data_IF_119421374339
#
_entry.id   IF_119421374339
#
_cell.length_a   1.000
_cell.length_b   1.000
_cell.length_c   1.000
_cell.angle_alpha   90.00
_cell.angle_beta   90.00
_cell.angle_gamma   90.00
#
_symmetry.space_group_name_H-M   'P 1'
#
loop_
_entity.id
_entity.type
_entity.pdbx_description
1 polymer ?
#
# COMPACT_ATOMS: atom_id res chain seq x y z
N UNK A 1 8.06 -4.95 10.75
CA UNK A 1 8.65 -4.17 9.51
C UNK A 1 8.88 -4.83 8.45
N UNK A 2 8.32 -4.53 7.34
CA UNK A 2 9.12 -5.16 6.02
C UNK A 2 9.97 -4.47 5.62
N UNK A 3 10.93 -5.30 4.77
CA UNK A 3 12.07 -5.11 4.67
C UNK A 3 12.95 -5.77 3.44
N UNK A 4 12.89 -5.22 1.91
CA UNK A 4 13.07 -6.05 0.89
C UNK A 4 13.85 -5.38 -0.10
N UNK A 5 15.27 -5.79 -0.68
CA UNK A 5 15.92 -5.06 -1.83
C UNK A 5 15.37 -5.97 -3.26
N UNK A 6 14.96 -5.60 -3.84
CA UNK A 6 14.64 -5.83 -5.20
C UNK A 6 15.55 -5.65 -6.41
N UNK A 7 16.10 -6.33 -6.93
CA UNK A 7 17.03 -5.96 -8.10
C UNK A 7 16.54 -6.29 -9.01
N UNK A 8 16.24 -4.73 -9.98
CA UNK A 8 15.77 -5.38 -12.05
C UNK A 8 17.01 -5.95 -12.46
N UNK A 9 17.95 -5.27 -12.34
CA UNK A 9 19.45 -6.10 -13.03
C UNK A 9 21.26 -5.98 -11.82
N UNK A 10 22.34 -6.10 -12.38
CA UNK A 10 23.01 -6.04 -11.19
C UNK A 10 23.68 -4.53 -11.39
N UNK A 11 22.89 -3.63 -11.94
CA UNK A 11 22.96 -1.96 -11.91
C UNK A 11 22.09 -1.04 -10.77
N UNK A 12 20.83 -2.08 -11.10
CA UNK A 12 19.62 -1.29 -11.01
C UNK A 12 18.64 -2.20 -9.88
N UNK A 13 18.29 -1.40 -8.58
CA UNK A 13 17.80 -2.29 -7.68
C UNK A 13 16.74 -1.17 -6.61
N UNK A 14 15.93 -1.61 -6.07
CA UNK A 14 15.50 -0.69 -4.98
C UNK A 14 15.80 -1.19 -3.68
N UNK A 15 15.61 -0.85 -2.52
CA UNK A 15 15.30 -1.21 -1.47
C UNK A 15 14.31 -0.64 -0.80
N UNK A 16 13.49 -1.16 -0.13
CA UNK A 16 11.92 -0.71 0.88
C UNK A 16 12.27 -0.81 2.28
N UNK A 17 11.38 -0.25 2.81
CA UNK A 17 11.05 -0.13 4.25
C UNK A 17 10.09 0.24 4.74
N UNK A 18 8.79 -0.79 5.08
CA UNK A 18 7.60 -0.36 4.85
C UNK A 18 7.05 -1.29 6.08
N UNK A 19 6.68 0.31 7.19
CA UNK A 19 6.49 -0.18 8.71
C UNK A 19 4.84 0.51 8.65
N UNK A 20 4.10 -0.46 8.76
CA UNK A 20 2.92 0.09 8.78
C UNK A 20 2.32 0.00 10.72
N UNK A 21 1.06 0.21 10.70
CA UNK A 21 0.72 -0.11 12.43
C UNK A 21 0.95 0.46 13.06
N UNK A 22 1.72 1.19 13.27
CA UNK A 22 2.32 2.67 14.40
C UNK A 22 1.57 3.13 15.06
N UNK A 23 1.33 3.16 16.34
CA UNK A 23 -0.26 3.96 16.88
C UNK A 23 0.58 5.09 17.32
N UNK A 24 -0.48 6.22 16.97
CA UNK A 24 -0.13 7.75 17.14
C UNK A 24 -0.81 8.44 18.36
N UNK A 25 -0.20 9.02 18.95
CA UNK A 25 -0.70 9.79 20.14
C UNK A 25 -0.34 11.58 19.51
N UNK A 26 -1.05 12.53 20.27
CA UNK A 26 -0.78 13.84 20.42
C UNK A 26 -2.22 14.55 19.56
N UNK A 27 -1.81 15.71 18.59
CA UNK A 27 -3.07 16.45 18.02
C UNK A 27 -2.55 16.92 16.75
N UNK A 28 -4.11 17.08 15.86
CA UNK A 28 -3.62 17.91 14.61
C UNK A 28 -4.24 18.99 14.83
N UNK A 29 -3.86 20.34 14.63
CA UNK A 29 -4.52 21.43 14.40
C UNK A 29 -4.76 22.03 13.51
N UNK A 30 -5.66 22.05 12.54
CA UNK A 30 -6.25 22.97 11.53
C UNK A 30 -7.26 24.25 11.82
N UNK A 31 -6.47 25.09 11.56
CA UNK A 31 -6.80 26.42 11.88
C UNK A 31 -7.06 26.83 13.92
N UNK A 32 -8.62 26.95 14.10
CA UNK A 32 -8.75 26.88 15.55
C UNK A 32 -9.66 25.92 15.59
N UNK A 33 -9.54 24.54 14.79
CA UNK A 33 -9.75 23.24 15.08
C UNK A 33 -8.43 22.68 15.73
N UNK A 34 -9.23 21.51 17.13
CA UNK A 34 -7.90 20.48 17.15
C UNK A 34 -8.79 19.02 17.34
N UNK A 35 -7.60 17.95 16.47
CA UNK A 35 -8.16 17.22 16.49
C UNK A 35 -7.34 15.89 17.30
N UNK A 36 -7.95 14.78 18.23
CA UNK A 36 -7.02 14.35 18.94
C UNK A 36 -6.56 12.77 17.69
N UNK A 37 -5.00 12.66 17.68
CA UNK A 37 -4.48 11.56 16.92
C UNK A 37 -4.35 10.33 17.19
N UNK A 38 -4.71 10.03 19.00
CA UNK A 38 -5.18 8.75 19.44
C UNK A 38 -5.98 7.96 18.80
N UNK A 39 -5.81 6.48 18.77
CA UNK A 39 -6.41 5.67 17.76
C UNK A 39 -6.35 5.57 16.57
N UNK A 40 -5.47 6.74 16.30
CA UNK A 40 -4.85 6.82 14.83
C UNK A 40 -4.09 5.23 14.47
N UNK A 41 -3.43 5.27 13.06
CA UNK A 41 -1.86 4.99 12.69
C UNK A 41 -1.21 5.62 11.75
N UNK A 42 0.20 5.72 12.29
CA UNK A 42 1.04 6.42 11.33
C UNK A 42 1.85 5.25 10.53
N UNK A 43 2.01 5.52 9.20
CA UNK A 43 3.08 4.50 8.48
C UNK A 43 4.43 5.32 8.01
N UNK A 44 5.59 4.45 8.14
CA UNK A 44 6.78 4.93 7.38
C UNK A 44 7.10 3.91 5.99
N UNK A 45 6.85 4.69 4.96
CA UNK A 45 7.11 4.52 3.33
C UNK A 45 8.66 4.92 2.90
N UNK A 46 9.47 4.16 3.42
CA UNK A 46 11.47 4.51 3.28
C UNK A 46 11.82 3.39 2.03
N UNK A 47 11.92 4.23 0.69
CA UNK A 47 12.61 3.67 -0.76
C UNK A 47 13.39 4.42 -0.54
N UNK A 48 14.95 3.68 -1.26
CA UNK A 48 16.11 3.86 -1.82
C UNK A 48 16.78 3.12 -2.88
N UNK A 49 17.20 3.62 -3.50
CA UNK A 49 17.61 2.16 -4.86
C UNK A 49 18.46 3.17 -6.61
N UNK A 50 18.51 2.56 -7.34
CA UNK A 50 19.24 2.88 -8.61
C UNK A 50 17.87 2.48 -9.25
N UNK A 51 16.94 3.40 -10.23
CA UNK A 51 15.67 2.94 -10.69
C UNK A 51 15.70 3.29 -11.65
N UNK A 52 15.42 2.23 -12.80
CA UNK A 52 14.90 2.03 -14.03
C UNK A 52 14.10 3.73 -14.44
N UNK A 53 14.87 4.13 -16.01
CA UNK A 53 14.13 5.49 -16.13
C UNK A 53 12.77 5.39 -16.41
N UNK A 54 12.07 4.65 -16.61
CA UNK A 54 10.33 4.31 -16.56
C UNK A 54 10.09 3.02 -15.60
N UNK A 55 9.00 3.71 -14.86
CA UNK A 55 8.46 2.88 -13.84
C UNK A 55 7.21 3.02 -13.84
N UNK A 56 6.28 2.30 -13.61
CA UNK A 56 4.97 1.99 -13.26
C UNK A 56 4.65 1.12 -12.06
N UNK A 57 3.58 1.72 -10.74
CA UNK A 57 2.73 0.87 -9.46
C UNK A 57 1.49 1.02 -9.20
N UNK A 58 1.15 -0.12 -8.95
CA UNK A 58 0.18 0.06 -8.08
C UNK A 58 0.36 -0.30 -6.72
N UNK A 59 0.10 0.84 -5.59
CA UNK A 59 0.75 0.28 -4.44
C UNK A 59 -1.05 0.79 -3.53
N UNK A 60 -1.22 0.15 -2.36
CA UNK A 60 -1.64 -0.23 -1.40
C UNK A 60 -1.63 -0.37 0.17
N UNK A 61 -2.12 0.89 1.10
CA UNK A 61 -1.99 0.63 2.33
C UNK A 61 -2.63 1.03 3.61
N UNK A 62 -2.78 0.37 4.42
CA UNK A 62 -3.61 0.35 5.74
C UNK A 62 -2.97 -0.05 6.71
N UNK A 63 -3.33 0.61 7.40
CA UNK A 63 -3.93 0.15 9.47
C UNK A 63 -5.20 0.77 10.00
N UNK A 64 -5.38 -0.33 10.54
CA UNK A 64 -6.86 -0.45 11.39
C UNK A 64 -7.14 -1.12 12.54
N UNK A 65 -7.94 -1.08 13.62
CA UNK A 65 -8.32 -1.97 13.93
C UNK A 65 -9.91 -2.45 13.61
N UNK A 66 -9.89 -3.52 13.51
CA UNK A 66 -11.10 -4.57 13.14
C UNK A 66 -11.51 -5.80 13.71
N UNK A 67 -12.46 -5.93 14.17
CA UNK A 67 -12.79 -7.34 14.98
C UNK A 67 -11.56 -7.80 16.19
N UNK A 68 -11.21 -7.11 17.02
CA UNK A 68 -10.50 -6.68 17.85
C UNK A 68 -8.89 -6.88 17.44
N UNK A 69 -8.25 -7.18 16.09
CA UNK A 69 -7.22 -7.12 15.37
C UNK A 69 -6.74 -5.78 15.04
N UNK A 70 -5.11 -5.50 15.08
CA UNK A 70 -4.42 -4.14 14.50
C UNK A 70 -4.35 -5.36 13.40
N UNK A 71 -4.85 -4.76 12.35
CA UNK A 71 -4.53 -5.06 10.37
C UNK A 71 -3.47 -3.75 10.32
N UNK A 72 -2.48 -4.19 9.40
CA UNK A 72 -1.93 -2.99 8.51
C UNK A 72 -1.61 -3.87 7.33
N UNK A 73 -1.99 -3.47 5.98
CA UNK A 73 -1.76 -3.75 5.06
C UNK A 73 -0.62 -3.22 4.15
N UNK A 74 0.36 -3.78 3.10
CA UNK A 74 1.31 -3.20 2.23
C UNK A 74 1.30 -4.21 1.23
N UNK A 75 0.42 -3.57 0.15
CA UNK A 75 0.77 -4.66 -1.11
C UNK A 75 0.83 -3.60 -2.66
N UNK A 76 1.59 -4.19 -3.45
CA UNK A 76 2.19 -3.69 -4.83
C UNK A 76 2.45 -4.68 -5.81
N UNK A 77 2.22 -4.07 -6.81
CA UNK A 77 2.10 -4.75 -7.84
C UNK A 77 2.98 -3.76 -9.14
N UNK A 78 3.26 -4.28 -10.14
CA UNK A 78 4.04 -3.00 -11.59
C UNK A 78 5.41 -3.29 -11.76
N UNK A 79 5.79 -2.70 -10.86
CA UNK A 79 7.20 -2.01 -10.67
C UNK A 79 8.44 -3.40 -10.42
N UNK A 80 7.58 -4.22 -9.21
CA UNK A 80 8.56 -5.70 -9.31
C UNK A 80 8.46 -6.54 -10.18
N UNK A 81 7.17 -7.10 -11.13
CA UNK A 81 6.64 -7.94 -12.21
C UNK A 81 8.28 -8.17 -12.77
N UNK A 82 8.31 -9.35 -12.46
CA UNK A 82 9.00 -10.26 -13.36
C UNK A 82 10.61 -11.01 -13.05
N UNK A 83 10.58 -9.77 -11.65
CA UNK A 83 11.81 -9.92 -11.02
C UNK A 83 11.95 -11.09 -10.07
N UNK A 84 10.69 -11.83 -10.09
CA UNK A 84 10.44 -13.27 -8.80
C UNK A 84 10.56 -12.29 -7.31
N UNK A 85 10.57 -11.31 -6.87
CA UNK A 85 10.43 -10.76 -5.94
C UNK A 85 9.40 -9.75 -5.62
N UNK A 86 8.21 -9.38 -4.74
CA UNK A 86 7.78 -8.31 -4.33
C UNK A 86 7.69 -7.71 -3.03
N UNK A 87 7.04 -6.92 -2.67
CA UNK A 87 7.24 -6.07 -1.11
C UNK A 87 5.86 -6.53 -0.78
N UNK A 88 4.85 -7.14 -0.68
CA UNK A 88 3.58 -7.80 -0.77
C UNK A 88 4.01 -8.36 1.01
N UNK A 89 2.71 -7.74 1.90
CA UNK A 89 2.69 -7.91 2.95
C UNK A 89 1.83 -7.89 4.06
N UNK A 90 1.23 -8.75 5.33
CA UNK A 90 0.59 -8.09 6.15
C UNK A 90 1.03 -8.10 7.48
N UNK A 91 0.39 -7.25 8.53
CA UNK A 91 0.57 -7.19 10.05
C UNK A 91 -0.02 -7.54 10.73
N UNK A 92 -0.37 -8.64 11.13
CA UNK A 92 -1.74 -8.42 12.29
C UNK A 92 -0.97 -8.56 14.05
N UNK A 93 -1.59 -7.74 14.92
CA UNK A 93 -1.07 -7.32 16.00
C UNK A 93 0.16 -7.62 16.14
N UNK A 94 1.23 -6.83 15.46
CA UNK A 94 2.53 -7.11 15.16
C UNK A 94 2.99 -7.62 14.65
N UNK A 95 2.72 -8.63 14.59
CA UNK A 95 3.68 -10.06 13.53
C UNK A 95 3.43 -9.68 12.29
N UNK A 96 4.23 -9.55 11.30
CA UNK A 96 4.44 -9.76 9.77
C UNK A 96 4.52 -10.74 9.54
N UNK A 97 3.68 -10.94 8.28
CA UNK A 97 3.58 -11.92 7.27
C UNK A 97 4.32 -11.39 5.82
N UNK A 98 4.91 -11.79 5.37
CA UNK A 98 5.44 -11.75 3.94
C UNK A 98 4.33 -12.78 2.72
N UNK A 99 3.94 -11.87 2.33
CA UNK A 99 3.34 -12.57 0.96
C UNK A 99 3.54 -12.59 -0.13
N UNK A 100 4.45 -13.98 -0.55
CA UNK A 100 5.69 -13.84 -1.54
C UNK A 100 4.71 -13.59 -3.15
N UNK A 101 3.06 -14.46 -2.64
CA UNK A 101 2.86 -14.23 -4.25
C UNK A 101 2.50 -13.00 -4.85
N UNK A 102 2.05 -12.65 -5.99
CA UNK A 102 1.84 -11.80 -6.89
C UNK A 102 0.30 -10.83 -5.89
N UNK A 103 -0.06 -9.32 -5.95
CA UNK A 103 -1.24 -9.71 -5.53
C UNK A 103 -1.75 -8.43 -6.65
N UNK A 104 -2.81 -8.99 -7.26
CA UNK A 104 -3.71 -8.71 -8.44
C UNK A 104 -3.99 -7.39 -8.10
N UNK A 105 -3.85 -6.24 -8.80
CA UNK A 105 -4.75 -5.16 -8.49
C UNK A 105 -5.74 -4.97 -10.03
N UNK A 106 -7.64 -5.05 -9.44
CA UNK A 106 -8.23 -5.17 -10.40
C UNK A 106 -9.01 -3.81 -10.53
N UNK A 107 -8.55 -2.76 -10.80
CA UNK A 107 -9.31 -1.47 -11.26
C UNK A 107 -9.87 -1.02 -12.46
N UNK A 108 -10.48 0.13 -12.64
CA UNK A 108 -10.37 1.29 -13.93
C UNK A 108 -9.86 2.13 -13.71
N UNK A 109 -8.94 2.01 -14.50
CA UNK A 109 -7.69 3.18 -14.83
C UNK A 109 -8.29 4.47 -15.56
N UNK A 110 -9.88 4.39 -16.12
CA UNK A 110 -10.25 5.33 -16.94
C UNK A 110 -11.51 5.59 -15.75
N UNK A 111 -11.85 5.38 -14.36
CA UNK A 111 -12.44 5.94 -13.35
C UNK A 111 -11.69 5.50 -12.23
N UNK A 112 -10.98 5.53 -11.78
CA UNK A 112 -10.47 6.01 -10.26
C UNK A 112 -11.58 5.23 -8.92
N UNK A 113 -12.66 5.78 -8.77
CA UNK A 113 -13.21 6.03 -7.71
C UNK A 113 -14.68 4.35 -8.04
N UNK A 114 -14.43 3.71 -8.95
CA UNK A 114 -14.59 2.66 -8.45
C UNK A 114 -13.81 1.79 -7.86
N UNK A 115 -14.52 0.99 -7.07
CA UNK A 115 -14.20 -0.05 -5.89
C UNK A 115 -12.66 -1.14 -6.42
N UNK A 116 -11.62 -1.05 -6.25
CA UNK A 116 -11.01 -1.96 -6.28
C UNK A 116 -10.98 -3.18 -6.08
N UNK A 117 -10.03 -4.49 -6.41
CA UNK A 117 -10.55 -6.03 -6.10
C UNK A 117 -8.56 -5.67 -5.96
N UNK A 118 -8.50 -6.33 -4.73
CA UNK A 118 -7.04 -6.63 -4.53
C UNK A 118 -6.39 -8.46 -4.10
N UNK A 119 -6.21 -8.88 -5.08
CA UNK A 119 -6.40 -10.57 -4.48
C UNK A 119 -5.55 -11.12 -4.68
N UNK A 120 -4.93 -12.35 -4.29
CA UNK A 120 -3.72 -13.46 -4.64
C UNK A 120 -4.22 -14.65 -5.47
N UNK A 121 -4.02 -15.54 -5.99
CA UNK A 121 -4.42 -17.03 -6.62
C UNK A 121 -4.57 -17.57 -5.87
N UNK A 122 -3.99 -17.72 -4.73
CA UNK A 122 -4.03 -18.36 -3.57
C UNK A 122 -5.43 -18.10 -2.65
N UNK A 123 -5.53 -16.90 -3.12
CA UNK A 123 -6.79 -16.39 -1.92
C UNK A 123 -6.01 -15.78 -0.40
N UNK A 124 -4.79 -15.99 -0.26
CA UNK A 124 -3.86 -15.40 0.97
C UNK A 124 -4.25 -14.20 0.97
N UNK A 125 -4.65 -13.24 0.25
CA UNK A 125 -5.48 -12.11 0.17
C UNK A 125 -6.59 -11.83 -0.93
N UNK A 126 -8.04 -11.36 -0.25
CA UNK A 126 -8.87 -11.16 -1.00
C UNK A 126 -9.68 -9.86 -0.18
N UNK A 127 -9.24 -8.56 -0.54
CA UNK A 127 -9.84 -7.59 -0.33
C UNK A 127 -10.58 -6.50 -1.45
N UNK A 128 -11.52 -5.84 -1.10
CA UNK A 128 -11.80 -4.50 -1.76
C UNK A 128 -11.59 -3.12 -1.14
N UNK A 129 -11.17 -2.61 -2.00
CA UNK A 129 -10.79 -1.27 -1.91
C UNK A 129 -12.18 -0.48 -2.50
N UNK A 130 -12.49 0.71 -1.61
CA UNK A 130 -13.75 1.34 -1.94
C UNK A 130 -13.60 3.16 -1.71
N UNK A 131 -13.07 3.75 -2.94
CA UNK A 131 -12.29 4.64 -2.38
C UNK A 131 -13.37 6.02 -1.83
N UNK A 132 -12.70 7.24 -1.42
CA UNK A 132 -13.97 8.15 -0.83
C UNK A 132 -13.44 9.69 -1.57
N UNK A 133 -12.37 9.52 -1.56
CA UNK A 133 -11.41 10.49 -1.79
C UNK A 133 -10.38 10.53 -3.15
N UNK A 134 -10.17 11.58 -3.67
CA UNK A 134 -9.20 11.29 -5.18
C UNK A 134 -8.35 12.50 -4.83
N UNK A 135 -7.25 12.08 -5.19
CA UNK A 135 -6.03 13.49 -5.02
C UNK A 135 -5.18 12.97 -5.98
N UNK A 136 -5.18 14.12 -6.94
CA UNK A 136 -4.67 13.55 -8.49
C UNK A 136 -3.13 14.89 -8.17
N UNK A 137 -1.97 14.87 -8.44
CA UNK A 137 -0.79 15.35 -8.92
C UNK A 137 -0.18 14.71 -9.79
N UNK A 138 -0.02 15.87 -10.71
CA UNK A 138 0.86 16.02 -11.98
C UNK A 138 2.36 16.81 -12.20
N UNK A 139 3.39 16.40 -12.66
CA UNK A 139 4.64 17.05 -12.51
C UNK A 139 5.05 16.83 -14.17
N UNK A 140 5.02 17.86 -14.70
CA UNK A 140 5.40 17.34 -16.09
C UNK A 140 6.93 18.39 -16.48
N UNK A 141 7.72 18.26 -16.14
CA UNK A 141 9.26 18.77 -16.73
C UNK A 141 10.01 18.13 -17.51
N UNK A 142 9.66 18.65 -19.04
CA UNK A 142 10.30 18.38 -19.71
C UNK A 142 10.74 16.33 -20.07
N UNK A 143 11.48 15.93 -19.49
CA UNK A 143 12.45 14.54 -19.69
C UNK A 143 11.77 13.91 -18.73
N UNK A 144 11.39 14.66 -17.01
CA UNK A 144 10.83 14.73 -16.00
C UNK A 144 9.03 14.08 -16.16
N UNK A 145 8.60 12.94 -15.61
CA UNK A 145 7.20 13.35 -16.05
C UNK A 145 6.69 12.21 -15.09
N UNK A 146 5.76 12.59 -14.05
CA UNK A 146 5.33 11.96 -12.86
C UNK A 146 3.63 12.47 -12.76
N UNK A 147 3.32 10.91 -12.66
CA UNK A 147 1.16 11.14 -12.51
C UNK A 147 0.90 10.35 -11.69
N UNK A 148 0.57 11.03 -10.55
CA UNK A 148 0.05 10.24 -9.18
C UNK A 148 -1.55 10.14 -9.08
N UNK A 149 -2.36 9.46 -9.06
CA UNK A 149 -3.40 8.71 -9.05
C UNK A 149 -3.47 8.36 -7.76
N UNK A 150 -3.72 9.05 -6.40
CA UNK A 150 -3.84 8.67 -5.14
C UNK A 150 -5.36 8.69 -4.67
N UNK A 151 -6.16 7.53 -4.38
CA UNK A 151 -6.94 7.24 -3.61
C UNK A 151 -7.01 6.99 -2.45
N UNK A 152 -7.95 7.76 -0.90
CA UNK A 152 -8.22 7.24 -0.07
C UNK A 152 -9.62 6.91 0.18
N UNK A 153 -9.31 5.87 0.98
CA UNK A 153 -10.44 4.47 1.09
C UNK A 153 -10.75 3.86 2.18
N UNK A 154 -11.35 2.71 1.83
CA UNK A 154 -11.92 2.05 3.22
C UNK A 154 -11.68 0.75 2.36
N UNK A 155 -11.07 -0.58 3.32
CA UNK A 155 -10.88 -1.27 2.94
C UNK A 155 -11.60 -2.62 3.59
N UNK A 156 -12.05 -3.73 2.91
CA UNK A 156 -12.44 -4.87 4.11
C UNK A 156 -12.41 -6.37 2.85
N UNK A 157 -12.42 -7.19 3.96
CA UNK A 157 -11.76 -8.23 3.47
C UNK A 157 -11.22 -9.39 4.33
N UNK A 158 -10.73 -10.46 3.44
CA UNK A 158 -10.00 -11.36 4.02
C UNK A 158 -8.27 -11.63 4.25
N UNK A 159 -7.52 -11.36 4.70
CA UNK A 159 -6.10 -11.61 4.79
C UNK A 159 -5.84 -13.46 5.35
N UNK A 160 -4.75 -13.72 5.05
CA UNK A 160 -4.58 -14.94 5.46
C UNK A 160 -3.01 -14.91 6.12
N UNK A 161 -2.44 -15.27 7.45
CA UNK A 161 -1.15 -15.26 7.75
C UNK A 161 -0.23 -16.15 7.87
N UNK A 162 1.30 -16.80 8.08
CA UNK A 162 1.59 -17.36 7.73
C UNK A 162 0.94 -18.38 8.99
N UNK A 163 0.68 -18.77 9.82
CA UNK A 163 0.01 -19.82 10.25
C UNK A 163 -1.15 -20.23 9.85
N UNK A 164 -1.39 -19.85 8.52
CA UNK A 164 -2.92 -20.22 8.20
C UNK A 164 -4.00 -19.93 8.53
N UNK A 165 -3.76 -19.16 9.47
CA UNK A 165 -4.78 -17.86 10.39
C UNK A 165 -5.55 -17.10 9.38
N UNK A 166 -7.01 -16.88 8.91
CA UNK A 166 -7.79 -16.39 8.38
C UNK A 166 -8.63 -15.20 9.07
N UNK A 167 -8.13 -13.84 8.67
CA UNK A 167 -8.32 -12.98 9.49
C UNK A 167 -9.84 -11.79 8.30
N UNK A 168 -10.52 -11.89 9.09
CA UNK A 168 -11.53 -11.00 8.37
C UNK A 168 -11.78 -9.66 9.08
N UNK A 169 -11.57 -8.30 8.15
CA UNK A 169 -11.91 -6.86 8.67
C UNK A 169 -12.90 -6.13 7.38
N UNK A 170 -12.93 -5.54 8.32
CA UNK A 170 -14.13 -4.37 7.81
C UNK A 170 -13.82 -2.57 7.67
N UNK A 171 -14.03 -2.12 6.55
CA UNK A 171 -14.06 -0.57 6.78
C UNK A 171 -12.57 0.43 7.78
N UNK A 172 -11.33 -0.89 7.29
CA UNK A 172 -10.19 0.23 7.59
C UNK A 172 -9.47 1.07 6.95
N UNK A 173 -9.40 2.44 7.52
CA UNK A 173 -8.45 3.37 6.24
C UNK A 173 -7.59 3.16 5.68
N UNK A 174 -7.46 3.42 4.42
CA UNK A 174 -5.46 3.37 3.74
C UNK A 174 -6.38 3.82 2.47
N UNK A 175 -5.31 4.52 2.05
CA UNK A 175 -5.24 4.54 0.53
C UNK A 175 -4.56 3.41 -0.56
N UNK A 176 -5.07 3.83 -1.67
CA UNK A 176 -4.37 3.06 -3.54
C UNK A 176 -3.43 4.04 -3.76
N UNK A 177 -2.89 3.56 -4.83
CA UNK A 177 -2.46 5.01 -5.67
C UNK A 177 -1.98 3.72 -7.27
N UNK A 178 -2.25 4.40 -7.93
CA UNK A 178 -1.53 4.75 -9.67
C UNK A 178 -0.37 5.31 -9.57
N UNK A 179 0.91 5.09 -10.28
CA UNK A 179 1.85 5.64 -10.55
C UNK A 179 2.90 5.39 -11.78
N UNK A 180 2.94 6.30 -12.68
CA UNK A 180 3.74 6.43 -13.79
C UNK A 180 4.75 7.61 -13.50
N UNK A 181 6.23 7.33 -12.94
CA UNK A 181 7.20 7.73 -13.07
C UNK A 181 8.54 7.43 -14.48
N UNK A 182 8.89 8.73 -15.01
CA UNK A 182 10.12 8.81 -15.79
C UNK A 182 10.88 9.92 -15.01
N UNK A 183 12.18 9.86 -14.69
CA UNK A 183 13.42 10.17 -13.71
C UNK A 183 14.74 10.85 -14.75
#
# INVERSE_FOLDING_TARGET
>A
TLNVVIPWSQRQFQFTSKQNTLPTTGSITMGDKVYNAQGGFACLDLGRGIWPYSSFWNWAGASGISNGHTIGLNFGAGWTDGTGMNENGICIDGRLTKISEDVQFIYDSSDFMQPWTLKTESSLTNVIFVPFFHRTAKTDAKVLRSEVHQMIGRFSGTVTDADQQKYTFKDIIGWTEEHFARW
#
